data_IF_179828134007
#
_entry.id   IF_179828134007
#
_cell.length_a   1.000
_cell.length_b   1.000
_cell.length_c   1.000
_cell.angle_alpha   90.00
_cell.angle_beta   90.00
_cell.angle_gamma   90.00
#
_symmetry.space_group_name_H-M   'P 1'
#
loop_
_entity.id
_entity.type
_entity.pdbx_description
1 polymer ?
#
# COMPACT_ATOMS: atom_id res chain seq x y z
N UNK A 1 -9.37 5.15 -4.67
CA UNK A 1 -7.80 5.33 -5.75
C UNK A 1 -8.30 6.82 -6.11
N UNK A 2 -7.07 7.92 -6.22
CA UNK A 2 -7.63 9.13 -6.87
C UNK A 2 -8.75 9.32 -6.64
N UNK A 3 -8.98 9.79 -5.58
CA UNK A 3 -10.43 10.50 -4.86
C UNK A 3 -11.86 9.47 -4.91
N UNK A 4 -11.06 8.31 -5.48
CA UNK A 4 -12.41 7.56 -5.92
C UNK A 4 -12.73 6.44 -4.87
N UNK A 5 -13.90 5.99 -4.10
CA UNK A 5 -13.94 4.83 -2.84
C UNK A 5 -14.21 3.49 -3.90
N UNK A 6 -13.17 2.75 -4.03
CA UNK A 6 -13.13 1.37 -4.21
C UNK A 6 -14.18 0.28 -3.43
N UNK A 7 -15.61 0.66 -3.77
CA UNK A 7 -16.58 -0.42 -2.39
C UNK A 7 -16.29 -2.16 -2.98
N UNK A 8 -15.85 -2.49 -3.92
CA UNK A 8 -15.47 -3.71 -4.22
C UNK A 8 -13.89 -4.16 -3.41
N UNK A 9 -12.84 -3.48 -3.11
CA UNK A 9 -11.89 -3.70 -2.67
C UNK A 9 -10.75 -4.35 -3.13
N UNK A 10 -10.42 -5.30 -3.12
CA UNK A 10 -8.80 -5.83 -4.18
C UNK A 10 -9.38 -5.86 -5.06
N UNK A 11 -10.41 -6.59 -5.81
CA UNK A 11 -10.74 -6.85 -6.50
C UNK A 11 -11.71 -5.90 -7.72
N UNK A 12 -11.70 -5.08 -7.25
CA UNK A 12 -11.87 -4.03 -8.31
C UNK A 12 -10.90 -3.55 -8.33
N UNK A 13 -9.93 -2.56 -7.71
CA UNK A 13 -8.62 -2.28 -7.88
C UNK A 13 -7.64 -3.18 -8.81
N UNK A 14 -8.15 -4.28 -8.57
CA UNK A 14 -7.14 -5.16 -9.96
C UNK A 14 -8.00 -5.18 -10.89
N UNK A 15 -9.16 -5.36 -11.38
CA UNK A 15 -10.13 -4.82 -12.71
C UNK A 15 -9.84 -3.61 -12.97
N UNK A 16 -9.49 -2.85 -12.64
CA UNK A 16 -9.27 -1.34 -12.75
C UNK A 16 -7.74 -1.43 -13.27
N UNK A 17 -6.84 -1.72 -12.63
CA UNK A 17 -5.66 -1.74 -12.87
C UNK A 17 -5.41 -2.61 -14.52
N UNK A 18 -6.68 -3.32 -14.51
CA UNK A 18 -6.20 -4.44 -15.86
C UNK A 18 -6.72 -4.02 -17.26
N UNK A 19 -7.87 -2.76 -16.91
CA UNK A 19 -8.33 -2.44 -17.74
C UNK A 19 -7.58 -0.91 -18.41
N UNK A 20 -6.66 -0.88 -17.43
CA UNK A 20 -6.04 0.81 -18.07
C UNK A 20 -4.47 -0.20 -18.55
N UNK A 21 -4.52 -1.07 -18.70
CA UNK A 21 -3.18 -1.97 -19.37
C UNK A 21 -4.01 -2.31 -20.79
N UNK A 22 -5.62 -2.42 -21.13
CA UNK A 22 -5.90 -2.80 -22.85
C UNK A 22 -6.00 -1.05 -23.35
N UNK A 23 -5.89 -1.86 -24.30
CA UNK A 23 -5.48 -0.78 -25.44
C UNK A 23 -7.20 -1.30 -26.12
N UNK A 24 -7.94 -0.13 -27.29
CA UNK A 24 -8.53 -0.37 -27.79
C UNK A 24 -8.95 -1.40 -28.93
N UNK A 25 -8.26 -1.76 -28.66
CA UNK A 25 -8.18 -3.24 -29.67
C UNK A 25 -8.19 -4.47 -28.45
N UNK A 26 -8.63 -4.57 -27.52
CA UNK A 26 -8.36 -5.49 -26.31
C UNK A 26 -7.04 -5.71 -25.94
N UNK A 27 -5.75 -5.34 -26.96
CA UNK A 27 -4.53 -6.19 -26.48
C UNK A 27 -3.77 -5.64 -25.35
N UNK A 28 -3.73 -6.66 -24.51
CA UNK A 28 -3.00 -6.49 -23.17
C UNK A 28 -1.46 -5.39 -23.29
N UNK A 29 -1.48 -4.20 -23.09
CA UNK A 29 -0.38 -3.58 -23.15
C UNK A 29 0.75 -3.64 -21.97
N UNK A 30 1.54 -3.93 -22.19
CA UNK A 30 3.31 -4.12 -20.65
C UNK A 30 3.37 -2.84 -20.64
N UNK A 31 2.94 -2.85 -18.73
CA UNK A 31 3.48 -1.11 -18.36
C UNK A 31 4.48 -1.40 -17.21
N UNK A 32 5.56 -0.35 -17.53
CA UNK A 32 6.97 -0.86 -16.80
C UNK A 32 6.74 0.12 -16.25
N UNK A 33 7.43 0.22 -14.76
CA UNK A 33 8.16 0.78 -14.02
C UNK A 33 9.26 1.22 -13.41
N UNK A 34 9.87 1.94 -12.73
CA UNK A 34 11.30 2.51 -13.33
C UNK A 34 11.24 3.46 -11.95
N UNK A 35 11.38 2.44 -10.63
CA UNK A 35 11.25 3.82 -9.33
C UNK A 35 12.41 4.12 -9.09
N UNK A 36 12.74 5.59 -9.18
CA UNK A 36 13.94 6.30 -8.80
C UNK A 36 13.85 7.32 -7.47
N UNK A 37 13.11 6.97 -6.78
CA UNK A 37 12.96 7.74 -5.57
C UNK A 37 11.88 7.61 -4.65
N UNK A 38 11.57 7.18 -3.26
CA UNK A 38 10.50 7.29 -2.47
C UNK A 38 10.96 7.64 -0.83
N UNK A 39 9.92 8.58 -0.69
CA UNK A 39 9.48 9.04 1.03
C UNK A 39 8.94 8.42 1.74
N UNK A 40 9.18 7.89 3.33
CA UNK A 40 7.91 7.30 4.19
C UNK A 40 8.31 8.64 5.33
N UNK A 41 6.64 9.27 5.18
CA UNK A 41 6.21 9.74 6.32
C UNK A 41 5.20 9.11 7.35
N UNK A 42 5.66 9.35 8.67
CA UNK A 42 4.37 9.08 9.37
C UNK A 42 3.03 9.90 10.01
N UNK A 43 1.87 9.81 9.37
CA UNK A 43 0.69 10.40 9.63
C UNK A 43 0.25 10.40 10.72
N UNK A 44 -0.23 9.12 11.35
CA UNK A 44 -0.68 9.18 12.30
C UNK A 44 0.18 8.01 13.46
N UNK A 45 0.87 8.57 14.53
CA UNK A 45 1.70 7.50 15.18
C UNK A 45 0.53 6.67 16.44
N UNK A 46 -0.51 6.91 16.35
CA UNK A 46 -1.38 6.23 17.19
C UNK A 46 -2.41 5.95 16.28
N UNK A 47 -2.23 5.04 15.68
CA UNK A 47 -3.31 4.80 14.47
C UNK A 47 -4.29 3.35 14.77
N UNK A 48 -5.48 3.39 15.39
CA UNK A 48 -6.16 2.55 16.12
C UNK A 48 -7.74 1.85 15.54
N UNK A 49 -8.00 2.68 13.91
CA UNK A 49 -8.98 2.06 13.80
C UNK A 49 -8.32 0.61 13.14
N UNK A 50 -10.12 -0.11 13.08
CA UNK A 50 -10.14 -1.15 13.65
C UNK A 50 -8.94 -2.14 14.11
N UNK A 51 -8.77 -1.14 15.45
CA UNK A 51 -7.43 -2.07 15.70
C UNK A 51 -8.11 -3.34 16.97
N UNK A 52 -7.65 -4.67 17.17
CA UNK A 52 -8.42 -5.25 18.13
C UNK A 52 -7.93 -5.01 19.50
N UNK A 53 -9.24 -5.08 20.56
CA UNK A 53 -9.03 -4.27 21.57
C UNK A 53 -7.86 -4.97 22.34
N UNK A 54 -7.47 -6.44 22.48
CA UNK A 54 -6.41 -6.77 22.59
C UNK A 54 -4.82 -6.19 22.62
N UNK A 55 -4.82 -5.44 21.90
CA UNK A 55 -4.03 -4.34 21.51
C UNK A 55 -4.00 -3.01 21.76
N UNK A 56 -5.16 -2.48 22.24
CA UNK A 56 -5.23 -0.93 22.68
C UNK A 56 -4.82 -1.60 23.74
N UNK A 57 -5.29 -2.36 24.86
CA UNK A 57 -5.28 -1.92 26.64
C UNK A 57 -3.71 -2.92 26.73
N UNK A 58 -2.48 -2.17 27.27
CA UNK A 58 -1.55 -3.22 28.08
C UNK A 58 -2.46 -3.83 29.07
N UNK A 59 -2.54 -5.29 28.83
CA UNK A 59 -3.23 -6.75 29.72
C UNK A 59 -2.94 -6.14 31.25
N UNK A 60 -1.39 -6.03 31.69
CA UNK A 60 -0.65 -5.77 32.42
C UNK A 60 1.07 -4.59 32.57
N UNK A 61 0.30 -3.73 33.53
CA UNK A 61 1.34 -2.77 33.71
C UNK A 61 2.79 -3.31 34.03
N UNK A 62 2.82 -4.89 34.40
CA UNK A 62 4.12 -5.20 34.67
C UNK A 62 4.83 -6.42 33.72
N UNK A 63 3.63 -6.85 32.97
CA UNK A 63 4.14 -7.29 31.47
C UNK A 63 5.61 -6.72 31.27
N UNK A 64 6.59 -7.62 31.24
CA UNK A 64 8.05 -7.27 30.26
C UNK A 64 6.98 -6.90 28.93
N UNK A 65 7.87 -5.87 27.91
CA UNK A 65 7.34 -6.16 26.59
C UNK A 65 8.06 -7.38 25.96
N UNK A 66 7.34 -8.03 25.57
CA UNK A 66 7.42 -9.27 24.86
C UNK A 66 8.35 -8.81 23.52
N UNK A 67 9.30 -8.91 23.17
CA UNK A 67 10.16 -8.54 21.66
C UNK A 67 9.28 -8.22 20.76
N UNK A 68 8.27 -9.18 20.76
CA UNK A 68 7.03 -9.01 19.37
C UNK A 68 6.24 -7.95 19.44
N UNK A 69 6.04 -7.03 20.69
CA UNK A 69 5.03 -6.40 21.05
C UNK A 69 5.93 -4.72 20.32
N UNK A 70 7.40 -5.09 20.31
CA UNK A 70 8.30 -3.59 19.97
C UNK A 70 8.06 -3.68 18.54
N UNK A 71 7.71 -4.71 17.91
CA UNK A 71 7.54 -4.55 16.06
C UNK A 71 5.93 -4.45 15.66
N UNK A 72 5.13 -4.01 16.94
CA UNK A 72 3.54 -3.76 16.50
C UNK A 72 3.74 -2.31 15.97
N UNK A 73 4.07 -1.95 15.28
CA UNK A 73 3.97 -0.29 15.01
C UNK A 73 2.08 0.26 14.67
N UNK A 74 1.43 0.84 15.65
CA UNK A 74 0.27 1.16 15.66
C UNK A 74 0.63 2.83 14.84
N UNK A 75 0.32 2.60 13.61
CA UNK A 75 1.02 4.35 12.66
C UNK A 75 0.36 3.78 11.21
N UNK A 76 -0.15 4.69 10.78
CA UNK A 76 0.04 5.27 9.40
C UNK A 76 1.29 5.60 8.81
N UNK A 77 1.06 5.50 7.82
CA UNK A 77 2.19 6.02 6.92
C UNK A 77 2.12 6.85 5.91
N UNK A 78 2.15 7.89 5.11
CA UNK A 78 2.84 8.17 3.68
C UNK A 78 3.63 7.80 3.03
N UNK A 79 3.33 7.08 2.39
CA UNK A 79 4.73 6.42 1.48
C UNK A 79 4.71 7.19 -0.14
N UNK A 80 5.44 8.18 -0.49
CA UNK A 80 5.66 8.90 -1.90
C UNK A 80 6.43 8.13 -2.75
N UNK A 81 6.14 7.89 -3.67
CA UNK A 81 7.23 7.21 -4.49
C UNK A 81 7.12 7.85 -6.08
N UNK A 82 8.15 8.31 -6.59
CA UNK A 82 8.60 8.55 -7.95
C UNK A 82 9.15 7.84 -8.96
N UNK A 83 9.12 7.69 -9.75
CA UNK A 83 9.98 7.64 -11.33
C UNK A 83 9.42 7.53 -12.78
N UNK A 84 9.67 6.58 -13.45
CA UNK A 84 9.51 6.79 -14.83
C UNK A 84 8.30 5.65 -15.12
N UNK A 85 7.24 5.82 -15.64
CA UNK A 85 6.43 4.99 -16.54
C UNK A 85 6.90 5.32 -17.75
N UNK A 86 6.64 3.73 -18.49
CA UNK A 86 6.36 3.34 -20.28
C UNK A 86 4.90 2.45 -20.57
N UNK A 87 4.45 2.94 -21.37
CA UNK A 87 3.42 1.67 -21.67
C UNK A 87 3.99 0.82 -23.04
N UNK A 88 4.42 0.16 -23.13
CA UNK A 88 4.65 -1.08 -24.12
C UNK A 88 5.87 -1.71 -24.19
N UNK A 89 5.94 -2.60 -24.76
CA UNK A 89 7.19 -4.08 -24.45
C UNK A 89 8.42 -3.15 -24.83
N UNK A 90 8.49 -2.48 -25.28
CA UNK A 90 9.65 -2.51 -26.23
C UNK A 90 10.47 -1.10 -25.45
N UNK A 91 11.88 -1.22 -25.47
CA UNK A 91 12.75 -0.25 -24.42
C UNK A 91 12.87 1.12 -25.29
N UNK A 92 12.52 1.00 -26.05
CA UNK A 92 12.68 2.64 -26.93
C UNK A 92 10.82 3.46 -26.73
N UNK A 93 9.98 2.35 -25.91
CA UNK A 93 8.94 3.14 -25.49
C UNK A 93 8.75 4.45 -24.71
N UNK A 94 7.85 5.29 -25.18
CA UNK A 94 8.12 6.50 -24.53
C UNK A 94 8.05 6.32 -23.33
N UNK A 95 8.74 7.21 -22.50
CA UNK A 95 8.70 7.28 -20.57
C UNK A 95 8.19 8.50 -20.10
N UNK A 96 7.82 8.49 -19.04
CA UNK A 96 6.42 9.54 -18.36
C UNK A 96 6.89 9.92 -17.19
N UNK A 97 7.51 10.87 -16.43
CA UNK A 97 7.30 11.03 -15.04
C UNK A 97 6.18 10.58 -14.40
N UNK A 98 6.31 9.51 -13.09
CA UNK A 98 4.95 9.87 -12.36
C UNK A 98 5.30 9.84 -10.86
N UNK A 99 4.45 10.16 -10.11
CA UNK A 99 4.33 10.39 -9.24
C UNK A 99 3.10 9.29 -8.33
N UNK A 100 3.41 8.68 -7.68
CA UNK A 100 2.16 7.88 -6.73
C UNK A 100 2.74 7.72 -5.10
N UNK A 101 1.10 8.41 -4.80
CA UNK A 101 1.37 8.43 -2.94
C UNK A 101 0.57 7.32 -2.75
N UNK A 102 0.64 6.94 -1.37
CA UNK A 102 0.13 5.70 -0.65
C UNK A 102 -0.34 6.29 0.69
N UNK A 103 -0.90 5.72 1.32
CA UNK A 103 -1.14 5.64 2.18
C UNK A 103 -1.66 4.06 3.20
N UNK A 104 -0.63 4.18 4.06
CA UNK A 104 -0.54 2.50 4.07
C UNK A 104 -0.95 2.86 5.76
N UNK A 105 -1.63 1.69 5.97
CA UNK A 105 -1.96 1.38 7.49
C UNK A 105 -1.74 -0.46 7.83
N UNK A 106 -1.76 -0.69 9.24
CA UNK A 106 -1.10 -1.36 9.68
C UNK A 106 -2.18 -2.88 9.45
N UNK A 107 -1.65 -4.05 8.77
CA UNK A 107 -2.53 -5.30 9.10
C UNK A 107 -2.83 -5.56 10.07
N UNK A 108 -3.51 -5.55 10.73
CA UNK A 108 -4.01 -6.23 12.28
C UNK A 108 -4.12 -7.44 12.46
N UNK A 109 -4.05 -8.48 11.25
CA UNK A 109 -3.82 -10.16 10.77
C UNK A 109 -2.30 -10.26 11.24
N UNK A 110 -1.38 -9.37 10.93
CA UNK A 110 -0.07 -9.43 11.18
C UNK A 110 0.73 -9.69 12.59
N UNK A 111 -0.59 -8.74 13.73
CA UNK A 111 0.45 -8.46 15.00
C UNK A 111 -0.36 -9.27 15.97
N UNK A 112 -0.58 -10.99 15.57
CA UNK A 112 -0.50 -12.33 16.57
C UNK A 112 0.26 -12.74 16.96
N UNK A 113 0.22 -13.47 17.12
CA UNK A 113 1.98 -14.81 17.45
C UNK A 113 2.16 -15.43 16.53
N UNK A 114 0.85 -16.22 15.66
CA UNK A 114 1.15 -16.92 14.56
C UNK A 114 0.49 -16.32 13.27
N UNK A 115 1.23 -15.05 12.82
CA UNK A 115 0.78 -14.48 11.52
C UNK A 115 0.51 -14.94 10.01
N UNK A 116 -0.78 -15.12 9.32
CA UNK A 116 -0.62 -15.80 8.17
C UNK A 116 0.30 -15.78 7.38
N UNK A 117 1.16 -16.99 6.60
CA UNK A 117 3.04 -16.64 6.11
C UNK A 117 3.19 -15.91 5.38
N UNK A 118 1.92 -15.29 4.25
CA UNK A 118 2.23 -14.68 3.21
C UNK A 118 1.67 -13.25 3.38
N UNK A 119 0.80 -12.97 4.91
CA UNK A 119 0.55 -11.57 5.18
C UNK A 119 1.38 -10.29 4.85
N UNK A 120 1.02 -9.43 4.53
CA UNK A 120 1.73 -8.57 4.08
C UNK A 120 1.32 -7.40 5.72
N UNK A 121 2.16 -6.73 6.24
CA UNK A 121 2.53 -5.87 7.72
C UNK A 121 1.63 -4.94 7.33
N UNK A 122 1.32 -4.13 6.01
CA UNK A 122 0.86 -2.99 5.82
C UNK A 122 -0.16 -3.24 4.66
N UNK A 123 -1.26 -2.43 4.49
CA UNK A 123 -2.31 -2.54 3.89
C UNK A 123 -2.13 -0.92 2.88
N UNK A 124 -2.79 -1.01 1.58
CA UNK A 124 -3.16 0.16 1.44
C UNK A 124 -4.17 0.97 1.35
N UNK A 125 -4.92 2.22 2.17
CA UNK A 125 -5.75 2.76 2.35
C UNK A 125 -6.31 3.49 1.30
N UNK A 126 -4.94 4.46 0.32
CA UNK A 126 -5.26 4.94 -0.18
C UNK A 126 -4.41 4.94 -1.38
N UNK A 127 -3.99 5.24 -2.74
CA UNK A 127 -3.59 5.62 -3.39
C UNK A 127 -3.91 6.96 -4.53
N UNK A 128 -2.93 7.54 -4.95
CA UNK A 128 -2.89 8.50 -6.07
C UNK A 128 -2.21 8.98 -6.64
N UNK A 129 -2.67 8.20 -8.31
CA UNK A 129 -1.22 8.54 -8.91
C UNK A 129 -1.24 9.12 -10.06
N UNK A 130 -0.28 10.07 -10.35
CA UNK A 130 -0.36 10.27 -11.21
C UNK A 130 0.83 10.72 -12.65
N UNK A 131 0.53 10.06 -13.89
CA UNK A 131 1.41 10.25 -15.08
C UNK A 131 1.55 11.75 -15.33
N UNK A 132 2.74 12.17 -15.95
CA UNK A 132 3.27 13.44 -16.61
C UNK A 132 3.04 13.44 -17.69
#
# INVERSE_FOLDING_TARGET
>A
VNGAVLAGGPDEYETMVKAQRQTPSGIETKVRYEVEGWDVHVLNPDFTLACPENLLTPTDPDAKPDRRTKDNIKASLLLQVTGMISYGGDKEAPKSMFNDVFVLVPNWDTHVKNPPRHARRWLVMSQNFRAL
#
